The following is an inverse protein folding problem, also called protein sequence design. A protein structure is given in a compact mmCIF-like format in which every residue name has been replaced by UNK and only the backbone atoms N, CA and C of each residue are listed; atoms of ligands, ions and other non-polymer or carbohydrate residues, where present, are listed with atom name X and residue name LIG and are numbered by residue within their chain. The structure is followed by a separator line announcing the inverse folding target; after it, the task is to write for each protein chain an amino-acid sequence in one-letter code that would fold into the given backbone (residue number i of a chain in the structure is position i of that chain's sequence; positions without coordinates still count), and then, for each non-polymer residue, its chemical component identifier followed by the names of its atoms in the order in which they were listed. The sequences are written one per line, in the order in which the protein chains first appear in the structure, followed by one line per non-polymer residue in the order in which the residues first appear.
data_IF_130317273885
#
_entry.id   IF_130317273885
#
_cell.length_a   1.000
_cell.length_b   1.000
_cell.length_c   1.000
_cell.angle_alpha   90.00
_cell.angle_beta   90.00
_cell.angle_gamma   90.00
#
_symmetry.space_group_name_H-M   'P 1'
#
loop_
_entity.id
_entity.type
_entity.pdbx_description
1 polymer ?
#
# COMPACT_ATOMS: atom_id res chain seq x y z
N UNK A 1 -13.66 -14.42 -8.99
CA UNK A 1 -11.92 -15.22 -8.77
C UNK A 1 -11.44 -14.42 -9.61
N UNK A 2 -11.09 -15.04 -10.95
CA UNK A 2 -10.25 -14.67 -12.25
C UNK A 2 -10.34 -12.97 -11.98
N UNK A 3 -11.21 -12.17 -12.13
CA UNK A 3 -11.24 -10.81 -12.64
C UNK A 3 -10.45 -10.57 -11.34
N UNK A 4 -10.71 -10.34 -9.94
CA UNK A 4 -10.12 -10.13 -8.60
C UNK A 4 -8.90 -10.73 -9.05
N UNK A 5 -8.35 -11.37 -9.36
CA UNK A 5 -7.05 -12.12 -9.05
C UNK A 5 -6.07 -10.97 -10.38
N UNK A 6 -7.35 -10.82 -11.43
CA UNK A 6 -6.47 -10.16 -12.29
C UNK A 6 -6.21 -8.53 -11.81
N UNK A 7 -7.19 -7.87 -11.54
CA UNK A 7 -6.77 -6.11 -10.77
C UNK A 7 -6.12 -6.41 -9.87
N UNK A 8 -5.66 -7.47 -8.90
CA UNK A 8 -4.98 -7.73 -7.93
C UNK A 8 -3.57 -7.71 -8.08
N UNK A 9 -3.25 -8.71 -9.32
CA UNK A 9 -1.54 -8.50 -10.04
C UNK A 9 -1.01 -7.17 -10.80
N UNK A 10 -2.47 -6.75 -11.39
CA UNK A 10 -2.17 -4.93 -11.93
C UNK A 10 -2.30 -4.68 -10.77
N UNK A 11 -2.67 -4.13 -9.90
CA UNK A 11 -2.76 -3.39 -8.73
C UNK A 11 -1.21 -3.77 -7.98
N UNK A 12 -0.39 -4.62 -7.75
CA UNK A 12 0.50 -5.18 -7.32
C UNK A 12 1.53 -4.99 -8.84
N UNK A 13 1.58 -4.58 -9.73
CA UNK A 13 2.11 -3.92 -10.65
C UNK A 13 2.06 -2.76 -10.78
N UNK A 14 1.38 -1.59 -10.86
CA UNK A 14 1.27 -0.20 -10.20
C UNK A 14 1.63 0.10 -9.61
N UNK A 15 1.68 -0.41 -8.22
CA UNK A 15 2.14 -0.45 -6.84
C UNK A 15 3.77 -0.37 -6.92
N UNK A 16 4.60 -1.45 -7.72
CA UNK A 16 5.73 -1.63 -8.12
C UNK A 16 6.19 -0.20 -8.98
N UNK A 17 5.81 -0.03 -10.29
CA UNK A 17 6.50 0.91 -11.05
C UNK A 17 5.77 2.45 -10.40
N UNK A 18 4.72 2.61 -9.54
CA UNK A 18 4.30 4.21 -9.03
C UNK A 18 5.98 4.06 -7.90
N UNK A 19 6.24 3.08 -7.43
CA UNK A 19 7.17 3.34 -6.34
C UNK A 19 8.80 3.80 -6.71
N UNK A 20 9.22 2.83 -7.92
CA UNK A 20 9.88 3.60 -8.88
C UNK A 20 9.99 4.59 -9.17
N UNK A 21 8.64 5.60 -9.25
CA UNK A 21 8.52 6.95 -10.37
C UNK A 21 8.91 8.20 -9.53
N UNK A 22 9.11 9.33 -10.63
CA UNK A 22 9.71 10.56 -10.19
C UNK A 22 9.12 11.17 -9.06
N UNK A 23 7.94 11.24 -7.93
CA UNK A 23 7.79 11.76 -7.38
C UNK A 23 8.55 12.00 -6.49
N UNK A 24 9.02 10.68 -6.08
CA UNK A 24 11.10 11.02 -5.12
C UNK A 24 11.80 11.56 -5.72
N UNK A 25 12.01 11.66 -6.55
CA UNK A 25 13.35 12.62 -7.45
C UNK A 25 12.66 13.79 -7.43
N UNK A 26 11.26 14.68 -7.55
CA UNK A 26 10.57 15.72 -7.26
C UNK A 26 10.73 16.44 -5.71
N UNK A 27 10.72 15.57 -4.94
CA UNK A 27 11.30 15.89 -3.03
C UNK A 27 12.31 16.08 -2.88
N UNK A 28 13.47 15.80 -3.68
CA UNK A 28 14.80 16.03 -3.51
C UNK A 28 14.95 17.65 -3.74
N UNK A 29 14.30 18.03 -4.90
CA UNK A 29 14.03 19.47 -5.09
C UNK A 29 13.86 20.45 -4.17
N UNK A 30 12.68 19.44 -3.02
CA UNK A 30 12.36 20.64 -2.13
C UNK A 30 13.79 21.06 -0.58
N UNK A 31 14.59 20.73 -0.92
CA UNK A 31 15.77 20.36 0.10
C UNK A 31 15.97 21.82 0.78
N UNK A 32 15.35 23.13 0.32
CA UNK A 32 15.61 24.32 0.84
C UNK A 32 14.45 24.27 1.73
N UNK A 33 13.23 23.54 2.15
CA UNK A 33 12.54 23.56 2.97
C UNK A 33 12.77 23.20 4.22
N UNK A 34 11.89 23.43 5.54
CA UNK A 34 12.39 23.31 6.91
C UNK A 34 11.92 21.62 6.63
N UNK A 35 12.50 20.73 7.68
CA UNK A 35 12.12 19.49 7.38
C UNK A 35 10.61 18.76 8.23
N UNK A 36 9.92 19.68 8.78
CA UNK A 36 8.76 19.30 9.38
C UNK A 36 7.97 19.50 7.97
N UNK A 37 8.24 20.44 7.26
CA UNK A 37 7.10 20.75 5.79
C UNK A 37 7.48 19.46 4.91
N UNK A 38 9.09 19.26 4.99
CA UNK A 38 9.09 17.92 3.88
C UNK A 38 8.43 16.73 4.52
N UNK A 39 7.97 16.71 5.53
CA UNK A 39 7.57 15.06 6.17
C UNK A 39 6.48 15.31 5.80
N UNK A 40 5.84 16.42 6.18
CA UNK A 40 3.79 16.58 5.70
C UNK A 40 3.88 16.52 4.11
N UNK A 41 4.53 16.81 3.49
CA UNK A 41 4.43 16.52 1.79
C UNK A 41 5.14 15.24 1.73
N UNK A 42 5.91 14.77 2.55
CA UNK A 42 6.20 13.50 1.74
C UNK A 42 5.03 12.36 1.95
N UNK A 43 4.38 12.37 3.49
CA UNK A 43 3.47 11.73 3.60
C UNK A 43 1.94 12.35 2.98
N UNK A 44 1.78 13.42 2.96
CA UNK A 44 0.60 13.10 2.06
C UNK A 44 1.17 13.04 0.69
N UNK A 45 1.86 12.96 -0.19
CA UNK A 45 2.09 12.29 -1.34
C UNK A 45 2.12 10.55 -1.18
N UNK A 46 2.71 10.13 0.31
CA UNK A 46 2.57 8.77 0.10
C UNK A 46 0.71 8.57 0.00
N UNK A 47 -0.38 9.52 0.90
CA UNK A 47 -1.51 9.51 1.27
C UNK A 47 -1.82 9.18 -0.51
N UNK A 48 -1.82 10.32 -1.39
CA UNK A 48 -2.34 10.37 -2.92
C UNK A 48 -2.04 9.41 -3.36
N UNK A 49 -0.65 8.87 -3.25
CA UNK A 49 -0.18 7.84 -4.20
C UNK A 49 -0.98 6.41 -3.75
N UNK A 50 -1.19 6.39 -2.38
CA UNK A 50 -2.52 5.37 -2.23
C UNK A 50 -4.11 5.45 -2.46
N UNK A 51 -4.32 6.90 -2.65
CA UNK A 51 -5.86 7.16 -3.52
C UNK A 51 -5.84 6.51 -4.55
N UNK A 52 -4.66 7.30 -5.58
CA UNK A 52 -4.44 6.93 -6.66
C UNK A 52 -4.90 5.43 -6.90
N UNK A 53 -4.02 4.44 -6.36
CA UNK A 53 -3.77 3.29 -6.22
C UNK A 53 -5.15 2.58 -6.57
N UNK A 54 -5.70 3.07 -5.19
CA UNK A 54 -6.87 2.64 -4.90
C UNK A 54 -8.07 2.89 -6.35
N UNK A 55 -8.08 4.20 -6.54
CA UNK A 55 -9.22 4.50 -7.76
C UNK A 55 -9.35 3.87 -8.85
N UNK A 56 -7.57 3.44 -9.01
CA UNK A 56 -7.11 3.20 -10.55
C UNK A 56 -7.83 1.46 -10.50
N UNK A 57 -7.37 1.12 -9.20
CA UNK A 57 -7.76 -0.49 -9.14
C UNK A 57 -9.23 -0.82 -9.07
N UNK A 58 -10.40 0.27 -8.62
CA UNK A 58 -12.14 0.34 -8.19
C UNK A 58 -12.59 0.52 -9.28
N UNK A 59 -11.66 1.24 -10.53
CA UNK A 59 -12.19 2.07 -11.66
C UNK A 59 -12.07 0.76 -12.93
N UNK A 60 -10.58 0.12 -13.02
CA UNK A 60 -10.64 -0.94 -13.39
C UNK A 60 -11.80 -2.09 -13.11
N UNK A 61 -11.79 -2.29 -11.69
CA UNK A 61 -12.86 -3.69 -11.51
C UNK A 61 -14.02 -3.22 -11.59
N UNK A 62 -14.54 -2.16 -11.89
CA UNK A 62 -16.13 -1.62 -12.25
C UNK A 62 -16.14 -1.34 -13.95
N UNK A 63 -14.83 -1.30 -14.92
CA UNK A 63 -15.20 -0.98 -16.12
C UNK A 63 -15.63 -2.87 -16.49
N UNK A 64 -14.44 -3.97 -15.70
CA UNK A 64 -14.43 -5.36 -16.18
C UNK A 64 -16.00 -5.58 -15.97
N UNK A 65 -16.93 -5.75 -14.91
CA UNK A 65 -17.92 -5.81 -14.74
C UNK A 65 -18.86 -5.14 -15.54
N UNK A 66 -19.00 -3.78 -16.24
CA UNK A 66 -19.79 -3.44 -16.91
C UNK A 66 -19.65 -4.24 -18.44
N UNK A 67 -18.20 -4.44 -18.74
CA UNK A 67 -17.75 -5.24 -20.12
C UNK A 67 -18.73 -6.92 -19.83
N UNK A 68 -19.13 -7.41 -18.96
CA UNK A 68 -19.63 -8.38 -18.72
C UNK A 68 -21.00 -8.43 -19.20
N UNK A 69 -21.28 -7.68 -18.18
CA UNK A 69 -22.94 -6.89 -18.39
C UNK A 69 -23.30 -6.82 -19.99
N UNK A 70 -22.01 -6.21 -20.27
CA UNK A 70 -22.47 -6.20 -22.25
C UNK A 70 -22.43 -7.21 -22.90
N UNK A 71 -21.34 -8.03 -22.65
CA UNK A 71 -21.41 -9.14 -23.27
C UNK A 71 -22.68 -10.22 -22.77
N UNK A 72 -22.63 -10.51 -21.60
CA UNK A 72 -24.74 -11.13 -21.69
C UNK A 72 -25.78 -10.13 -22.70
N UNK A 73 -25.38 -9.21 -22.56
CA UNK A 73 -26.68 -8.40 -23.24
C UNK A 73 -26.52 -8.23 -24.54
N UNK A 74 -25.87 -8.81 -25.10
CA UNK A 74 -25.04 -9.19 -26.50
C UNK A 74 -26.08 -10.22 -27.47
N UNK A 75 -26.13 -11.32 -26.51
CA UNK A 75 -26.49 -12.64 -26.96
C UNK A 75 -25.83 -13.36 -27.62
N UNK A 76 -24.24 -13.04 -27.49
CA UNK A 76 -23.69 -13.27 -28.84
C UNK A 76 -23.02 -14.88 -28.47
N UNK A 77 -22.86 -15.10 -26.95
CA UNK A 77 -22.81 -16.16 -26.25
C UNK A 77 -24.04 -17.45 -26.16
N UNK A 78 -23.16 -18.82 -25.44
CA UNK A 78 -24.07 -19.66 -25.71
C UNK A 78 -24.97 -19.36 -24.07
N UNK A 79 -26.30 -19.87 -24.46
CA UNK A 79 -27.14 -19.75 -22.94
C UNK A 79 -26.47 -20.35 -21.35
N UNK A 80 -26.07 -21.18 -21.52
CA UNK A 80 -25.35 -21.77 -20.52
C UNK A 80 -24.30 -20.94 -20.05
N UNK A 81 -23.21 -19.92 -20.93
CA UNK A 81 -22.30 -19.47 -20.93
C UNK A 81 -22.89 -18.04 -20.30
N UNK A 82 -24.03 -17.33 -20.62
CA UNK A 82 -25.02 -15.93 -19.94
C UNK A 82 -24.94 -16.35 -18.80
N UNK A 83 -26.08 -17.61 -18.07
CA UNK A 83 -25.78 -17.81 -16.80
C UNK A 83 -24.80 -17.92 -16.00
N UNK A 84 -23.61 -18.34 -16.42
CA UNK A 84 -22.52 -18.36 -15.79
C UNK A 84 -21.83 -17.29 -15.45
N UNK A 85 -21.77 -16.30 -16.39
CA UNK A 85 -21.77 -14.83 -16.40
C UNK A 85 -21.88 -14.25 -15.42
N UNK A 86 -23.57 -14.09 -15.22
CA UNK A 86 -24.86 -13.28 -14.47
C UNK A 86 -24.17 -13.94 -12.84
N UNK A 87 -23.94 -14.94 -12.62
CA UNK A 87 -23.44 -16.11 -11.42
C UNK A 87 -22.08 -15.35 -10.91
N UNK A 88 -20.90 -15.03 -12.19
CA UNK A 88 -19.98 -14.34 -11.60
C UNK A 88 -20.38 -12.72 -11.34
N UNK A 89 -20.53 -11.82 -12.38
CA UNK A 89 -20.64 -10.63 -11.55
C UNK A 89 -21.24 -10.47 -10.30
N UNK A 90 -22.52 -11.38 -10.47
CA UNK A 90 -23.33 -10.94 -8.92
C UNK A 90 -22.05 -11.12 -7.64
N UNK A 91 -21.83 -11.88 -7.67
CA UNK A 91 -20.31 -12.40 -6.86
C UNK A 91 -19.35 -11.66 -7.02
N UNK A 92 -19.17 -11.02 -7.89
CA UNK A 92 -18.23 -9.79 -8.05
C UNK A 92 -18.41 -9.06 -7.40
N UNK A 93 -19.26 -8.22 -7.83
CA UNK A 93 -20.61 -6.97 -6.75
C UNK A 93 -20.21 -7.40 -5.41
N UNK A 94 -20.58 -8.67 -4.90
CA UNK A 94 -20.43 -9.20 -3.62
C UNK A 94 -19.15 -8.73 -3.14
N UNK A 95 -18.19 -8.93 -3.38
CA UNK A 95 -16.61 -8.84 -3.09
C UNK A 95 -15.84 -7.84 -2.90
N UNK A 96 -16.66 -6.97 -3.67
CA UNK A 96 -16.20 -5.32 -3.42
C UNK A 96 -15.32 -5.13 -2.33
N UNK A 97 -15.56 -5.27 -1.29
CA UNK A 97 -15.07 -4.97 0.35
C UNK A 97 -13.99 -5.91 0.22
N UNK A 98 -13.81 -6.72 0.04
CA UNK A 98 -12.59 -7.69 0.17
C UNK A 98 -11.44 -7.03 -1.04
N UNK A 99 -11.90 -6.70 -2.13
CA UNK A 99 -11.04 -5.93 -2.96
C UNK A 99 -10.28 -4.70 -2.80
N UNK A 100 -11.22 -3.76 -1.67
CA UNK A 100 -10.77 -2.83 -1.73
C UNK A 100 -10.16 -2.60 -0.27
N UNK A 101 -10.17 -4.09 0.82
CA UNK A 101 -9.35 -4.13 1.56
C UNK A 101 -7.88 -4.57 1.67
N UNK A 102 -7.51 -5.35 0.55
CA UNK A 102 -6.65 -6.20 -0.18
C UNK A 102 -5.28 -5.68 -0.44
N UNK A 103 -6.01 -4.54 -1.39
CA UNK A 103 -5.97 -3.17 -2.88
C UNK A 103 -4.82 -2.58 -1.53
N UNK A 104 -5.67 -2.24 -0.88
CA UNK A 104 -4.94 -1.07 0.29
C UNK A 104 -4.05 -1.51 1.22
N UNK A 105 -4.26 -3.08 1.87
CA UNK A 105 -3.08 -3.59 2.84
C UNK A 105 -1.85 -3.62 1.87
N UNK A 106 -2.02 -4.07 0.34
CA UNK A 106 -1.07 -3.99 -0.69
C UNK A 106 0.30 -3.04 -0.91
N UNK A 107 -1.12 -2.24 -0.80
CA UNK A 107 -0.71 -0.44 -1.43
C UNK A 107 0.37 -0.13 -0.30
N UNK A 108 0.25 -0.53 0.63
CA UNK A 108 1.07 -0.08 2.05
C UNK A 108 2.11 -1.39 2.91
N UNK A 109 3.53 -0.75 2.09
CA UNK A 109 3.92 -1.93 2.94
C UNK A 109 4.21 -2.42 4.47
N UNK A 110 4.20 -1.12 5.32
CA UNK A 110 3.57 -1.80 6.91
C UNK A 110 2.63 -2.65 6.95
N UNK A 111 1.56 -2.59 6.56
CA UNK A 111 0.38 -2.68 6.57
C UNK A 111 0.77 -4.26 5.85
N UNK A 112 0.89 -4.48 4.82
CA UNK A 112 1.39 -5.73 3.99
C UNK A 112 1.81 -6.71 5.27
N UNK A 113 3.34 -6.38 5.69
CA UNK A 113 4.39 -6.89 6.12
C UNK A 113 3.53 -7.79 7.58
N UNK A 114 2.56 -6.76 8.05
CA UNK A 114 1.95 -6.76 9.19
C UNK A 114 1.00 -7.90 8.85
N UNK A 115 0.50 -7.76 8.15
CA UNK A 115 -0.75 -8.61 7.48
C UNK A 115 -0.26 -10.38 7.05
N UNK A 116 0.77 -9.85 6.56
CA UNK A 116 1.90 -11.58 5.95
C UNK A 116 2.05 -12.40 7.52
N UNK A 117 2.62 -11.54 8.77
CA UNK A 117 2.91 -11.98 9.97
C UNK A 117 1.80 -12.62 10.30
N UNK A 118 0.87 -12.14 10.78
CA UNK A 118 -0.56 -12.49 11.41
C UNK A 118 -0.92 -13.76 10.43
N UNK A 119 -1.07 -13.72 9.28
CA UNK A 119 -1.19 -14.94 8.25
C UNK A 119 -0.18 -15.82 8.58
N UNK A 120 0.60 -15.72 8.77
CA UNK A 120 1.88 -16.61 9.08
C UNK A 120 1.76 -17.23 10.71
N UNK A 121 1.43 -16.56 11.35
CA UNK A 121 1.19 -16.86 12.89
C UNK A 121 0.16 -18.02 12.80
N UNK A 122 -1.31 -17.45 12.22
CA UNK A 122 -2.75 -18.30 12.06
C UNK A 122 -1.99 -19.62 11.41
N UNK A 123 -1.29 -19.85 10.23
CA UNK A 123 -1.25 -20.71 9.66
C UNK A 123 0.05 -21.60 10.51
N UNK A 124 0.81 -20.92 11.49
CA UNK A 124 1.08 -22.01 12.05
C UNK A 124 0.51 -22.66 13.50
N UNK A 125 -0.24 -21.72 13.66
CA UNK A 125 -1.40 -22.37 14.81
C UNK A 125 -2.14 -23.28 14.43
N UNK A 126 -2.48 -23.56 13.05
CA UNK A 126 -3.74 -24.54 12.18
C UNK A 126 -2.57 -26.24 12.16
N UNK A 127 -1.37 -25.52 12.13
CA UNK A 127 -0.75 -26.90 11.92
C UNK A 127 0.18 -27.15 10.37
N UNK A 128 -0.25 -25.87 9.61
CA UNK A 128 0.08 -26.13 8.37
C UNK A 128 1.22 -26.12 7.88
N UNK A 129 2.05 -25.01 8.73
CA UNK A 129 3.89 -24.76 8.83
C UNK A 129 4.36 -25.24 9.73
N UNK A 130 5.65 -25.37 9.43
CA UNK A 130 6.38 -25.45 10.74
C UNK A 130 7.04 -23.80 10.67
N UNK A 131 7.10 -23.72 12.03
CA UNK A 131 7.30 -22.24 12.58
C UNK A 131 9.00 -21.81 12.02
N UNK A 132 9.49 -20.80 11.52
CA UNK A 132 10.57 -21.12 11.12
C UNK A 132 10.64 -19.53 10.31
N UNK A 133 10.70 -18.60 11.26
CA UNK A 133 11.14 -17.13 10.92
C UNK A 133 11.47 -16.24 11.95
N UNK A 134 12.68 -16.15 12.66
CA UNK A 134 13.33 -15.44 13.56
C UNK A 134 13.31 -14.16 13.45
N UNK A 135 12.26 -13.62 14.26
CA UNK A 135 12.32 -11.97 13.65
C UNK A 135 13.43 -11.35 14.39
N UNK A 136 14.25 -10.33 13.06
CA UNK A 136 15.48 -10.00 13.62
C UNK A 136 14.67 -8.66 14.05
N UNK A 137 14.73 -8.15 15.41
CA UNK A 137 14.69 -7.28 16.06
C UNK A 137 16.15 -6.36 15.33
N UNK A 138 15.56 -5.25 14.30
CA UNK A 138 16.65 -4.28 14.50
C UNK A 138 17.32 -3.50 15.75
N UNK A 139 18.60 -3.72 16.19
CA UNK A 139 19.03 -3.15 17.40
C UNK A 139 19.79 -1.43 16.92
N UNK A 140 18.77 -0.62 17.59
CA UNK A 140 19.40 0.96 17.66
C UNK A 140 20.55 1.00 17.52
N UNK A 141 21.22 1.86 16.99
CA UNK A 141 22.08 2.56 16.98
C UNK A 141 22.27 3.21 18.44
N UNK A 142 23.55 3.31 18.85
CA UNK A 142 23.82 4.30 20.16
C UNK A 142 23.94 5.84 19.60
N UNK A 143 23.28 6.59 20.23
CA UNK A 143 23.36 8.15 20.63
C UNK A 143 25.05 8.91 20.63
N UNK A 144 25.97 9.19 19.77
CA UNK A 144 26.80 10.24 19.98
C UNK A 144 26.37 11.52 20.51
N UNK A 145 26.69 11.79 21.98
CA UNK A 145 26.42 13.10 22.52
C UNK A 145 27.74 14.00 22.24
N UNK A 146 27.69 15.03 21.27
CA UNK A 146 28.19 16.24 20.70
C UNK A 146 28.30 17.13 21.68
N UNK A 147 28.29 17.82 22.46
CA UNK A 147 27.85 19.17 23.59
C UNK A 147 28.53 19.75 22.23
N UNK A 148 27.76 21.16 22.65
CA UNK A 148 28.21 22.48 21.81
C UNK A 148 26.88 23.40 21.77
N UNK A 149 27.31 24.31 22.80
CA UNK A 149 25.77 25.69 22.55
C UNK A 149 25.52 26.22 20.94
N UNK A 150 24.58 26.16 21.35
CA UNK A 150 23.47 26.05 19.69
C UNK A 150 22.37 27.06 20.21
N UNK A 151 22.37 28.43 19.97
CA UNK A 151 21.27 29.07 20.13
C UNK A 151 19.78 29.27 19.49
N UNK A 152 18.98 29.32 20.49
CA UNK A 152 17.31 29.02 20.16
C UNK A 152 16.87 28.32 19.36
N UNK A 153 17.06 29.33 18.46
CA UNK A 153 16.87 28.84 16.92
C UNK A 153 17.22 27.92 16.21
N UNK A 154 18.43 27.61 16.47
CA UNK A 154 19.38 26.85 15.63
C UNK A 154 19.07 25.28 16.57
N UNK A 155 19.02 25.60 18.08
CA UNK A 155 18.71 24.63 18.67
C UNK A 155 17.25 24.02 18.51
N UNK A 156 16.40 24.59 18.50
CA UNK A 156 14.95 24.18 17.87
C UNK A 156 14.64 23.18 16.70
N UNK A 157 15.60 23.67 15.77
CA UNK A 157 15.61 23.02 14.51
C UNK A 157 16.46 21.95 14.78
N UNK A 158 17.32 22.23 15.58
CA UNK A 158 17.76 20.63 15.24
C UNK A 158 17.28 19.53 16.50
N UNK A 159 17.02 19.75 17.17
CA UNK A 159 15.74 19.42 17.86
C UNK A 159 14.77 18.71 17.22
N UNK A 160 13.78 19.36 16.64
CA UNK A 160 12.66 18.87 15.42
C UNK A 160 13.34 18.21 14.50
N UNK A 161 14.24 17.97 13.89
CA UNK A 161 15.23 17.10 13.59
C UNK A 161 15.28 15.87 13.63
N UNK A 162 15.76 16.04 15.04
CA UNK A 162 16.00 14.57 15.60
C UNK A 162 14.65 13.81 15.67
N UNK A 163 13.51 14.60 16.34
CA UNK A 163 12.13 14.22 16.67
C UNK A 163 11.50 13.62 15.43
N UNK A 164 11.67 13.96 14.12
CA UNK A 164 10.96 13.61 13.18
C UNK A 164 11.88 12.58 12.27
N UNK A 165 13.14 12.74 12.68
CA UNK A 165 14.11 11.15 11.86
C UNK A 165 13.96 10.39 13.04
N UNK A 166 13.34 10.66 14.11
CA UNK A 166 12.98 9.33 15.06
C UNK A 166 11.23 8.66 14.88
N UNK A 167 10.83 10.13 14.57
CA UNK A 167 9.67 9.32 14.36
C UNK A 167 9.46 8.40 12.38
N UNK A 168 10.19 9.04 11.79
CA UNK A 168 10.68 8.22 10.47
C UNK A 168 10.69 7.02 10.62
N UNK A 169 11.95 6.52 11.72
CA UNK A 169 12.36 5.32 12.05
C UNK A 169 11.79 4.32 12.49
N UNK A 170 10.70 5.00 13.38
CA UNK A 170 9.14 3.84 14.04
C UNK A 170 8.26 3.38 13.03
N UNK A 171 8.64 4.15 11.97
CA UNK A 171 7.17 4.21 11.27
C UNK A 171 7.82 3.80 9.59
N UNK A 172 9.49 3.09 9.56
CA UNK A 172 9.73 2.92 8.19
C UNK A 172 9.84 1.51 8.43
#
# INVERSE_FOLDING_TARGET
MVMYLSVMVYNLHLNSQLTKDTARRRLKKFDKYSLAYRFQLEENLKVFQLVKKVIISIGIYVLLNIFCVFLINSNNLSASFNISLVFLVENCININPLLICTVTINSVPPWKQTCLQDIDKVLVFIGLRRGGRKVHHDKKAPLREGSGIIGGNLGARVESDIYFRDLKSMWA
#
